data_IF_803005869880
#
_entry.id   IF_803005869880
#
_cell.length_a   1.000
_cell.length_b   1.000
_cell.length_c   1.000
_cell.angle_alpha   90.00
_cell.angle_beta   90.00
_cell.angle_gamma   90.00
#
_symmetry.space_group_name_H-M   'P 1'
#
loop_
_entity.id
_entity.type
_entity.pdbx_description
1 polymer ?
#
# COMPACT_ATOMS: atom_id res chain seq x y z
N UNK A 1 62.29 -9.93 4.51
CA UNK A 1 61.75 -11.14 5.22
C UNK A 1 61.74 -10.49 6.31
N UNK A 2 60.17 -10.04 6.93
CA UNK A 2 59.22 -9.27 7.54
C UNK A 2 57.79 -9.92 7.51
N UNK A 3 57.84 -11.36 8.03
CA UNK A 3 56.23 -11.59 8.92
C UNK A 3 55.37 -10.62 9.04
N UNK A 4 54.20 -10.71 8.40
CA UNK A 4 53.42 -9.33 8.50
C UNK A 4 52.19 -10.38 9.20
N UNK A 5 52.37 -10.74 10.52
CA UNK A 5 51.15 -11.51 11.38
C UNK A 5 49.90 -11.03 10.90
N UNK A 6 49.12 -11.79 10.21
CA UNK A 6 47.57 -12.24 10.27
C UNK A 6 47.28 -11.91 11.24
N UNK A 7 46.10 -11.04 11.65
CA UNK A 7 45.78 -11.00 12.80
C UNK A 7 44.07 -11.08 12.15
N UNK A 8 44.05 -12.45 12.32
CA UNK A 8 42.23 -12.77 11.90
C UNK A 8 41.20 -11.95 13.06
N UNK A 9 40.06 -11.33 12.16
CA UNK A 9 39.71 -10.46 13.23
C UNK A 9 38.46 -11.58 13.99
N UNK A 10 38.09 -11.40 15.12
CA UNK A 10 37.56 -12.40 16.12
C UNK A 10 36.22 -12.25 15.79
N UNK A 11 35.91 -11.26 14.93
CA UNK A 11 34.37 -10.82 14.65
C UNK A 11 34.24 -11.94 13.05
N UNK A 12 34.91 -12.68 12.41
CA UNK A 12 35.08 -13.28 11.05
C UNK A 12 34.39 -15.14 12.01
N UNK A 13 35.55 -15.09 12.93
CA UNK A 13 35.07 -16.72 13.59
C UNK A 13 34.20 -17.06 13.93
N UNK A 14 33.29 -15.87 14.75
CA UNK A 14 31.78 -16.08 15.06
C UNK A 14 30.43 -15.85 13.82
N UNK A 15 31.00 -15.95 12.96
CA UNK A 15 30.18 -15.19 11.98
C UNK A 15 29.75 -16.44 10.66
N UNK A 16 30.87 -16.89 10.36
CA UNK A 16 30.84 -17.78 9.60
C UNK A 16 30.11 -19.18 10.01
N UNK A 17 30.63 -19.78 11.31
CA UNK A 17 29.84 -20.94 11.71
C UNK A 17 28.10 -20.90 11.66
N UNK A 18 27.94 -19.55 12.35
CA UNK A 18 26.86 -19.22 12.64
C UNK A 18 25.33 -19.02 11.26
N UNK A 19 26.08 -18.21 10.53
CA UNK A 19 25.81 -18.61 8.47
C UNK A 19 25.35 -19.98 8.29
N UNK A 20 26.71 -20.79 8.29
CA UNK A 20 26.48 -22.54 7.87
C UNK A 20 25.35 -23.04 9.03
N UNK A 21 25.47 -22.43 10.27
CA UNK A 21 24.43 -23.59 10.91
C UNK A 21 22.74 -22.97 10.61
N UNK A 22 22.82 -21.95 10.19
CA UNK A 22 21.23 -20.90 9.85
C UNK A 22 21.15 -21.55 8.16
N UNK A 23 22.01 -22.16 7.41
CA UNK A 23 21.77 -22.62 5.99
C UNK A 23 21.55 -23.86 6.13
N UNK A 24 21.83 -24.98 7.07
CA UNK A 24 22.06 -25.89 7.38
C UNK A 24 20.59 -26.60 7.76
N UNK A 25 20.15 -25.54 8.89
CA UNK A 25 18.94 -25.62 9.22
C UNK A 25 17.80 -24.99 7.81
N UNK A 26 17.59 -25.71 6.99
CA UNK A 26 16.23 -25.73 6.19
C UNK A 26 14.75 -25.14 7.11
N UNK A 27 15.12 -23.85 7.86
CA UNK A 27 13.71 -23.05 8.23
C UNK A 27 12.74 -22.15 7.32
N UNK A 28 12.39 -23.30 6.48
CA UNK A 28 11.52 -22.49 5.76
C UNK A 28 10.01 -21.95 6.98
N UNK A 29 10.17 -22.69 8.38
CA UNK A 29 8.86 -21.97 8.81
C UNK A 29 9.51 -20.68 9.09
N UNK A 30 10.79 -20.62 9.36
CA UNK A 30 11.00 -19.11 10.08
C UNK A 30 10.95 -17.96 8.80
N UNK A 31 11.32 -18.25 7.48
CA UNK A 31 11.38 -17.34 6.45
C UNK A 31 9.96 -17.02 5.84
N UNK A 32 8.38 -18.23 6.13
CA UNK A 32 7.31 -17.75 5.89
C UNK A 32 7.02 -17.09 7.20
N UNK A 33 7.12 -17.08 8.69
CA UNK A 33 6.96 -16.14 9.32
C UNK A 33 7.49 -14.42 9.34
N UNK A 34 8.85 -14.29 8.86
CA UNK A 34 9.39 -13.72 8.09
C UNK A 34 8.58 -13.44 7.00
N UNK A 35 8.42 -13.35 6.18
CA UNK A 35 7.10 -13.27 5.06
C UNK A 35 5.59 -13.18 5.48
N UNK A 36 5.52 -13.88 6.34
CA UNK A 36 4.15 -13.20 7.25
C UNK A 36 4.47 -11.92 7.64
N UNK A 37 5.31 -11.60 9.01
CA UNK A 37 5.66 -10.65 9.43
C UNK A 37 5.68 -9.02 8.46
N UNK A 38 6.37 -9.03 7.45
CA UNK A 38 6.12 -8.45 6.34
C UNK A 38 5.22 -8.28 5.82
N UNK A 39 4.53 -8.89 5.21
CA UNK A 39 3.41 -8.81 5.18
C UNK A 39 2.12 -8.52 6.21
N UNK A 40 2.60 -8.71 7.11
CA UNK A 40 1.87 -8.72 8.52
C UNK A 40 1.75 -6.78 8.55
N UNK A 41 2.04 -5.57 7.90
CA UNK A 41 1.58 -4.72 8.29
C UNK A 41 1.68 -3.52 6.73
N UNK A 42 2.28 -3.75 5.75
CA UNK A 42 1.66 -3.37 4.69
C UNK A 42 0.35 -3.45 4.20
N UNK A 43 -0.33 -4.31 4.12
CA UNK A 43 -1.76 -4.67 3.88
C UNK A 43 -2.95 -4.08 4.96
N UNK A 44 -2.48 -2.80 6.18
CA UNK A 44 -3.08 -2.22 7.17
C UNK A 44 -3.53 -0.63 6.30
N UNK A 45 -2.86 -0.81 5.04
CA UNK A 45 -2.86 -0.12 3.76
C UNK A 45 -3.87 -0.58 2.89
N UNK A 46 -5.26 -0.25 3.32
CA UNK A 46 -6.45 -0.94 2.48
C UNK A 46 -6.02 -1.31 0.93
N UNK A 47 -5.50 -2.31 0.48
CA UNK A 47 -5.13 -2.60 -1.18
C UNK A 47 -5.93 -2.54 -1.96
N UNK A 48 -7.11 -2.91 -1.66
CA UNK A 48 -8.40 -2.92 -2.43
C UNK A 48 -9.66 -1.80 -1.73
N UNK A 49 -10.01 -1.84 -0.52
CA UNK A 49 -10.95 -0.54 -0.33
C UNK A 49 -10.78 0.98 -0.25
N UNK A 50 -9.59 1.52 -0.20
CA UNK A 50 -9.36 2.91 -0.50
C UNK A 50 -8.32 2.80 -1.73
N UNK A 51 -7.44 2.06 -2.09
CA UNK A 51 -7.08 2.05 -3.68
C UNK A 51 -8.24 2.16 -4.89
N UNK A 52 -9.77 1.96 -3.90
CA UNK A 52 -11.63 2.01 -4.84
C UNK A 52 -11.71 3.20 -4.77
N UNK A 53 -11.85 3.80 -3.82
CA UNK A 53 -12.46 5.19 -3.45
C UNK A 53 -11.12 6.29 -4.27
N UNK A 54 -9.81 6.18 -3.86
CA UNK A 54 -8.85 6.98 -4.81
C UNK A 54 -8.97 6.95 -6.30
N UNK A 55 -8.95 5.47 -6.75
CA UNK A 55 -9.17 4.82 -7.99
C UNK A 55 -10.05 6.11 -8.34
N UNK A 56 -11.65 5.88 -7.96
CA UNK A 56 -12.26 6.87 -8.84
C UNK A 56 -12.72 7.87 -8.47
N UNK A 57 -12.23 8.59 -7.30
CA UNK A 57 -11.52 10.12 -7.32
C UNK A 57 -10.52 10.56 -8.47
N UNK A 58 -9.76 9.90 -8.71
CA UNK A 58 -8.76 9.78 -9.27
C UNK A 58 -8.68 8.92 -10.68
N UNK A 59 -9.51 8.17 -11.10
CA UNK A 59 -9.88 7.22 -11.78
C UNK A 59 -11.24 7.48 -12.96
N UNK A 60 -11.70 9.24 -12.71
CA UNK A 60 -11.77 9.34 -14.15
C UNK A 60 -10.76 9.22 -15.73
N UNK A 61 -10.36 8.06 -15.07
CA UNK A 61 -9.44 8.13 -16.65
C UNK A 61 -8.88 6.44 -16.19
N UNK A 62 -9.09 5.77 -16.62
CA UNK A 62 -9.24 4.40 -16.43
C UNK A 62 -8.13 4.01 -17.54
N UNK A 63 -7.76 4.34 -18.56
CA UNK A 63 -6.89 3.80 -19.68
C UNK A 63 -5.20 4.36 -19.14
N UNK A 64 -4.97 5.51 -18.54
CA UNK A 64 -3.83 5.70 -18.15
C UNK A 64 -3.40 5.12 -16.80
N UNK A 65 -3.94 4.61 -16.43
CA UNK A 65 -4.05 3.90 -14.58
C UNK A 65 -3.41 2.58 -14.73
N UNK A 66 -3.53 1.98 -15.69
CA UNK A 66 -2.78 0.68 -15.72
C UNK A 66 -1.27 1.20 -16.08
N UNK A 67 -0.56 1.98 -17.03
CA UNK A 67 0.46 2.04 -16.96
C UNK A 67 0.90 3.23 -16.13
N UNK A 68 0.15 3.98 -16.20
CA UNK A 68 0.77 5.40 -14.96
C UNK A 68 0.90 4.35 -13.49
N UNK A 69 0.40 3.26 -13.35
CA UNK A 69 0.26 2.47 -12.24
C UNK A 69 1.86 1.84 -12.26
N UNK A 70 2.19 1.10 -13.36
CA UNK A 70 3.58 0.25 -13.42
C UNK A 70 4.49 1.11 -13.51
N UNK A 71 4.42 2.27 -14.46
CA UNK A 71 5.62 3.42 -13.86
C UNK A 71 5.93 4.25 -12.68
N UNK A 72 4.95 4.24 -12.05
CA UNK A 72 5.02 4.97 -10.47
C UNK A 72 5.30 3.68 -10.07
N UNK A 73 4.62 2.57 -9.67
CA UNK A 73 5.31 1.68 -9.22
C UNK A 73 6.82 1.48 -9.42
N UNK A 74 7.30 1.31 -10.53
CA UNK A 74 8.71 1.03 -10.94
C UNK A 74 9.64 2.39 -10.23
N UNK A 75 8.97 3.67 -10.78
CA UNK A 75 9.99 4.79 -9.59
C UNK A 75 9.56 4.56 -8.26
N UNK A 76 8.30 4.20 -7.55
CA UNK A 76 8.62 3.18 -5.87
C UNK A 76 9.94 2.50 -5.72
N UNK A 77 9.63 1.29 -6.39
CA UNK A 77 10.65 0.81 -6.14
C UNK A 77 12.30 0.97 -6.31
N UNK A 78 12.42 1.78 -6.93
CA UNK A 78 13.74 2.86 -7.24
C UNK A 78 14.22 3.46 -5.85
N UNK A 79 13.17 3.34 -5.10
CA UNK A 79 13.14 4.60 -3.36
C UNK A 79 12.91 3.33 -2.72
N UNK A 80 12.39 2.40 -2.57
CA UNK A 80 12.36 0.91 -1.89
C UNK A 80 13.51 0.30 -1.77
N UNK A 81 14.19 0.40 -2.60
CA UNK A 81 15.59 -0.31 -2.99
C UNK A 81 16.66 0.43 -1.83
N UNK A 82 16.46 1.52 -2.55
CA UNK A 82 17.61 2.39 -1.51
C UNK A 82 16.97 2.48 0.00
N UNK A 83 15.85 2.17 0.08
CA UNK A 83 15.40 2.73 1.27
C UNK A 83 15.65 1.06 2.04
N UNK A 84 15.55 0.07 1.24
CA UNK A 84 16.33 -1.63 2.11
C UNK A 84 17.16 -1.87 1.89
N UNK A 85 18.20 -1.12 1.15
CA UNK A 85 19.37 -1.00 1.38
C UNK A 85 20.27 -0.51 3.07
N UNK A 86 19.26 0.75 3.09
CA UNK A 86 19.87 1.72 4.59
C UNK A 86 19.50 0.48 5.72
N UNK A 87 18.13 0.01 5.10
CA UNK A 87 17.45 -0.85 6.31
C UNK A 87 18.26 -2.03 6.70
N UNK A 88 18.65 -2.60 5.74
CA UNK A 88 19.85 -4.10 6.02
C UNK A 88 21.27 -3.38 6.53
N UNK A 89 21.49 -2.21 6.29
CA UNK A 89 22.56 -1.78 6.90
C UNK A 89 22.71 -1.42 8.38
N UNK A 90 21.81 -0.78 8.81
CA UNK A 90 21.18 0.07 9.91
C UNK A 90 19.34 0.00 9.93
N UNK A 91 19.08 -1.49 10.94
CA UNK A 91 17.59 -1.69 11.35
C UNK A 91 17.42 -0.82 12.31
N UNK A 92 16.68 0.69 12.28
CA UNK A 92 16.16 1.11 13.55
C UNK A 92 14.33 1.75 13.44
N UNK A 93 13.84 1.58 14.20
CA UNK A 93 12.69 2.19 14.11
C UNK A 93 12.50 3.49 13.81
N UNK A 94 13.78 4.36 14.10
CA UNK A 94 13.55 5.46 13.84
C UNK A 94 14.00 5.85 11.89
N UNK A 95 14.39 4.79 11.53
CA UNK A 95 14.11 5.14 9.69
C UNK A 95 15.16 6.05 9.58
N UNK A 96 13.79 6.70 8.68
CA UNK A 96 14.38 8.06 7.67
C UNK A 96 14.77 9.24 8.32
N UNK A 97 14.28 9.41 9.34
CA UNK A 97 14.71 10.90 10.54
C UNK A 97 16.58 10.37 11.08
N UNK A 98 16.53 9.31 11.44
CA UNK A 98 17.57 8.25 11.36
C UNK A 98 18.87 8.33 10.98
N UNK A 99 18.77 7.83 9.50
CA UNK A 99 19.32 7.82 8.50
C UNK A 99 19.42 9.60 8.18
N UNK A 100 18.94 10.13 8.04
CA UNK A 100 19.25 11.58 7.84
C UNK A 100 20.10 12.26 8.53
N UNK A 101 20.05 12.34 9.93
CA UNK A 101 20.88 12.41 11.06
C UNK A 101 22.02 11.86 10.88
N UNK A 102 21.98 10.91 10.41
CA UNK A 102 23.77 10.20 10.48
C UNK A 102 24.21 10.25 8.89
N UNK A 103 23.83 10.61 7.88
CA UNK A 103 24.04 11.12 6.81
C UNK A 103 24.58 12.52 6.47
N UNK A 104 23.54 13.30 6.73
CA UNK A 104 23.85 14.76 6.89
C UNK A 104 24.91 15.44 7.32
N UNK A 105 25.53 16.38 6.57
CA UNK A 105 26.56 16.98 7.13
C UNK A 105 26.28 17.61 8.36
N UNK A 106 27.21 17.98 9.27
CA UNK A 106 26.82 18.43 10.93
C UNK A 106 26.09 19.86 11.03
N UNK A 107 26.15 20.54 9.77
CA UNK A 107 25.37 21.64 9.84
C UNK A 107 23.85 21.67 9.97
N UNK A 108 23.98 20.39 8.73
CA UNK A 108 22.49 20.52 8.46
C UNK A 108 21.83 19.42 8.69
N UNK A 109 22.59 18.32 9.77
CA UNK A 109 21.82 17.14 10.30
C UNK A 109 20.65 17.28 10.96
N UNK A 110 20.70 18.19 11.99
CA UNK A 110 19.48 18.00 12.83
C UNK A 110 17.99 19.30 12.54
N UNK A 111 18.57 19.96 11.46
CA UNK A 111 17.26 20.90 10.59
C UNK A 111 16.58 19.53 10.15
N UNK A 112 17.53 18.82 9.17
CA UNK A 112 16.95 17.90 7.80
C UNK A 112 16.37 16.66 8.41
N UNK A 113 17.33 16.43 9.76
CA UNK A 113 16.48 15.27 10.66
C UNK A 113 14.72 15.59 11.17
N UNK A 114 14.67 16.69 10.96
CA UNK A 114 13.42 17.58 11.86
C UNK A 114 12.50 17.33 10.74
N UNK A 115 13.13 18.01 9.77
CA UNK A 115 11.52 18.15 8.13
C UNK A 115 11.57 16.84 8.13
N UNK A 116 12.17 15.70 8.30
CA UNK A 116 12.07 14.72 7.51
C UNK A 116 11.18 13.81 8.19
N UNK A 117 11.48 13.79 9.88
CA UNK A 117 10.65 12.93 11.27
C UNK A 117 9.09 13.93 10.77
N UNK A 118 9.04 14.97 10.76
CA UNK A 118 7.71 15.82 10.89
C UNK A 118 6.92 15.54 9.50
N UNK A 119 7.84 15.88 8.25
CA UNK A 119 6.56 14.93 7.10
C UNK A 119 6.49 13.89 7.28
N UNK A 120 7.21 12.84 7.76
CA UNK A 120 6.60 11.44 7.77
C UNK A 120 5.16 10.92 9.00
N UNK A 121 5.66 12.02 9.85
CA UNK A 121 4.37 12.01 10.89
C UNK A 121 2.93 12.66 9.60
N UNK A 122 3.46 13.72 9.68
CA UNK A 122 2.23 14.07 8.85
C UNK A 122 1.49 13.32 8.27
N UNK A 123 2.88 12.75 6.85
CA UNK A 123 2.09 11.73 6.02
C UNK A 123 1.40 10.38 6.83
N UNK A 124 1.93 9.89 7.68
CA UNK A 124 0.96 9.05 8.47
C UNK A 124 -0.02 9.37 9.14
N UNK A 125 -0.15 10.56 9.79
CA UNK A 125 -1.47 11.39 9.99
C UNK A 125 -2.45 11.65 9.10
N UNK A 126 -2.02 11.91 8.01
CA UNK A 126 -2.96 11.92 7.10
C UNK A 126 -3.34 10.76 6.09
N UNK A 127 -2.48 10.02 6.20
CA UNK A 127 -2.46 8.17 5.49
C UNK A 127 -4.15 7.71 6.73
N UNK A 128 -3.85 7.20 7.76
CA UNK A 128 -4.98 7.05 8.86
C UNK A 128 -6.22 7.70 8.53
N UNK A 129 -6.10 9.26 8.67
CA UNK A 129 -7.40 10.49 8.20
C UNK A 129 -7.83 10.32 6.96
N UNK A 130 -7.14 9.36 5.59
CA UNK A 130 -7.92 9.03 4.29
C UNK A 130 -8.59 7.87 3.85
N UNK A 131 -8.02 7.16 4.93
CA UNK A 131 -8.29 5.48 5.22
C UNK A 131 -9.43 5.42 5.64
N UNK A 132 -9.72 5.64 6.89
CA UNK A 132 -10.74 6.10 8.03
C UNK A 132 -12.07 7.02 6.99
N UNK A 133 -11.43 7.92 6.15
CA UNK A 133 -12.66 8.15 5.11
C UNK A 133 -13.45 8.01 4.82
N UNK A 134 -12.15 6.97 3.97
CA UNK A 134 -12.97 6.11 2.29
C UNK A 134 -13.43 4.56 3.44
N UNK A 135 -13.01 4.37 4.54
CA UNK A 135 -13.78 3.23 5.62
C UNK A 135 -15.05 3.47 5.50
N UNK A 136 -15.65 5.32 6.14
CA UNK A 136 -16.71 5.76 6.36
C UNK A 136 -17.59 5.86 5.14
N UNK A 137 -17.14 6.55 3.86
CA UNK A 137 -18.25 6.33 2.59
C UNK A 137 -18.40 4.62 2.06
N UNK A 138 -17.44 3.63 1.63
CA UNK A 138 -18.14 2.39 1.47
C UNK A 138 -18.98 2.13 2.32
N UNK A 139 -18.54 1.80 3.59
CA UNK A 139 -19.60 1.34 5.00
C UNK A 139 -21.16 2.00 4.60
N UNK A 140 -21.09 3.03 4.18
CA UNK A 140 -22.44 3.92 4.03
C UNK A 140 -22.83 3.32 2.91
N UNK A 141 -22.15 3.43 2.03
CA UNK A 141 -22.64 2.96 0.19
C UNK A 141 -23.12 1.74 0.48
N UNK A 142 -22.80 0.30 1.22
CA UNK A 142 -23.40 -1.03 1.46
C UNK A 142 -24.80 -0.60 2.07
N UNK A 143 -25.07 0.79 2.64
CA UNK A 143 -26.72 1.11 3.55
C UNK A 143 -27.54 1.37 2.54
N UNK A 144 -26.80 2.41 1.59
CA UNK A 144 -27.34 2.70 -0.07
C UNK A 144 -28.02 1.88 -0.79
N UNK A 145 -26.89 0.66 -1.16
CA UNK A 145 -26.91 -0.32 -1.96
C UNK A 145 -28.29 -1.39 -1.26
N UNK A 146 -27.94 -1.72 0.30
CA UNK A 146 -28.93 -2.60 0.65
C UNK A 146 -30.54 -1.89 0.68
N UNK A 147 -30.65 -0.44 0.92
CA UNK A 147 -31.96 0.28 0.60
C UNK A 147 -32.38 1.38 -1.34
N UNK A 148 -31.82 -0.17 -1.99
CA UNK A 148 -32.47 0.01 -3.34
C UNK A 148 -32.04 1.09 -4.30
N UNK A 149 -30.53 2.10 -3.33
CA UNK A 149 -30.58 3.38 -3.97
C UNK A 149 -31.55 4.70 -3.13
N UNK A 150 -32.70 4.25 -2.66
CA UNK A 150 -33.55 5.75 -1.97
C UNK A 150 -32.79 6.52 -1.03
N UNK A 151 -31.63 5.59 -0.39
CA UNK A 151 -30.95 6.30 0.75
C UNK A 151 -29.36 6.84 0.13
N UNK A 152 -28.98 8.51 0.62
CA UNK A 152 -27.88 8.42 0.24
C UNK A 152 -27.45 9.61 1.58
N UNK A 153 -25.81 8.90 1.44
CA UNK A 153 -25.50 9.44 3.15
C UNK A 153 -25.41 10.95 3.14
N UNK A 154 -26.25 12.22 3.98
CA UNK A 154 -25.26 13.47 4.32
C UNK A 154 -24.17 13.78 4.72
N UNK A 155 -23.39 14.60 4.14
CA UNK A 155 -22.00 14.97 5.07
C UNK A 155 -22.07 14.89 6.64
N UNK A 156 -22.69 15.09 7.09
CA UNK A 156 -22.75 14.91 8.59
C UNK A 156 -23.02 13.88 8.85
N UNK A 157 -23.73 13.03 8.31
CA UNK A 157 -23.27 11.39 8.85
C UNK A 157 -22.05 11.03 8.52
N UNK A 158 -21.85 11.14 7.14
CA UNK A 158 -19.80 10.98 6.95
C UNK A 158 -19.84 11.38 7.85
N UNK A 159 -19.27 12.52 8.10
CA UNK A 159 -18.35 12.53 9.29
C UNK A 159 -18.64 12.42 10.62
N UNK A 160 -20.01 12.14 10.86
CA UNK A 160 -20.29 11.22 12.47
C UNK A 160 -19.44 9.59 12.12
N UNK A 161 -19.63 9.10 11.09
CA UNK A 161 -19.31 7.83 11.20
C UNK A 161 -17.99 7.55 10.99
N UNK A 162 -17.23 8.41 10.14
CA UNK A 162 -15.40 8.84 10.31
C UNK A 162 -15.13 8.95 11.71
N UNK A 163 -15.57 10.27 12.73
CA UNK A 163 -15.10 9.92 13.93
C UNK A 163 -15.15 9.46 14.50
N UNK A 164 -16.27 8.21 14.56
CA UNK A 164 -16.60 7.44 15.20
C UNK A 164 -15.73 6.21 14.70
N UNK A 165 -15.24 5.52 13.76
CA UNK A 165 -14.01 5.19 12.71
C UNK A 165 -12.76 5.52 13.38
N UNK A 166 -12.18 6.48 13.14
CA UNK A 166 -11.11 7.43 14.42
C UNK A 166 -10.57 6.91 15.55
N UNK A 167 -12.28 7.21 16.31
CA UNK A 167 -12.24 6.89 17.47
C UNK A 167 -12.27 5.74 18.30
N UNK A 168 -12.60 4.89 17.55
CA UNK A 168 -12.56 3.29 17.44
C UNK A 168 -10.70 2.72 16.99
N UNK A 169 -10.09 2.98 16.14
CA UNK A 169 -9.05 2.48 16.02
C UNK A 169 -8.13 3.21 16.60
N UNK A 170 -8.03 4.34 17.49
CA UNK A 170 -7.45 5.40 18.74
C UNK A 170 -7.57 4.05 19.69
N UNK A 171 -8.59 3.61 20.21
CA UNK A 171 -8.72 2.82 21.19
C UNK A 171 -7.78 1.25 20.80
N UNK A 172 -8.37 0.82 19.74
CA UNK A 172 -7.69 -0.34 19.70
C UNK A 172 -6.19 -0.15 19.49
N UNK A 173 -5.80 0.77 18.49
CA UNK A 173 -3.86 0.99 18.77
C UNK A 173 -3.65 1.29 20.52
N UNK A 174 -4.33 1.66 20.94
CA UNK A 174 -3.96 1.91 21.96
C UNK A 174 -4.29 0.55 23.52
N UNK A 175 -5.18 -0.59 23.18
CA UNK A 175 -5.37 -1.06 24.11
C UNK A 175 -5.32 -2.85 23.82
N UNK A 176 -5.42 -2.71 22.42
CA UNK A 176 -5.22 -3.88 21.26
C UNK A 176 -3.89 -4.63 20.93
N UNK A 177 -2.99 -4.02 21.50
CA UNK A 177 -1.73 -4.46 20.14
C UNK A 177 -1.18 -6.11 21.03
N UNK A 178 -1.54 -6.43 21.87
CA UNK A 178 -1.22 -7.83 21.45
C UNK A 178 -1.80 -8.40 20.86
N UNK A 179 -2.75 -8.19 20.19
CA UNK A 179 -4.02 -8.97 18.99
C UNK A 179 -3.83 -8.22 17.69
N UNK A 180 -3.22 -7.66 17.62
CA UNK A 180 -2.68 -6.50 16.50
C UNK A 180 -2.41 -7.86 15.27
N UNK A 181 -1.23 -8.47 15.54
CA UNK A 181 -0.52 -9.17 14.68
C UNK A 181 -1.72 -10.02 14.35
N UNK A 182 -2.78 -10.89 15.08
CA UNK A 182 -3.49 -11.51 14.47
C UNK A 182 -4.67 -10.90 13.60
N UNK A 183 -5.02 -9.61 13.86
CA UNK A 183 -6.04 -8.85 13.26
C UNK A 183 -5.38 -8.57 11.82
N UNK A 184 -3.98 -8.34 11.78
CA UNK A 184 -3.32 -7.95 10.33
C UNK A 184 -3.33 -9.44 9.61
N UNK A 185 -2.74 -10.51 10.08
CA UNK A 185 -3.03 -11.64 9.32
C UNK A 185 -4.19 -12.37 8.73
N UNK A 186 -5.41 -12.06 9.52
CA UNK A 186 -6.55 -11.70 8.77
C UNK A 186 -7.09 -11.16 7.47
N UNK A 187 -6.51 -9.61 7.84
CA UNK A 187 -6.33 -8.80 7.08
C UNK A 187 -5.86 -9.07 5.51
N UNK A 188 -4.84 -9.45 5.79
CA UNK A 188 -3.92 -10.21 4.65
C UNK A 188 -4.69 -11.20 3.71
N UNK A 189 -5.14 -11.95 4.33
CA UNK A 189 -6.11 -13.21 3.24
C UNK A 189 -7.18 -12.76 2.68
N UNK A 190 -8.28 -11.45 3.81
CA UNK A 190 -9.42 -11.02 3.08
C UNK A 190 -8.54 -10.27 2.18
N UNK A 191 -7.52 -9.35 2.01
CA UNK A 191 -7.14 -8.50 1.07
C UNK A 191 -6.79 -9.35 -0.29
N UNK A 192 -6.57 -10.40 0.13
CA UNK A 192 -5.73 -11.85 -1.15
C UNK A 192 -7.01 -11.93 -1.90
N UNK A 193 -7.92 -12.50 -0.76
CA UNK A 193 -9.59 -12.80 -1.51
C UNK A 193 -10.05 -12.34 -2.21
N UNK A 194 -10.32 -10.64 -1.88
CA UNK A 194 -11.02 -9.83 -2.53
C UNK A 194 -10.01 -9.45 -3.96
N UNK A 195 -8.96 -9.56 -3.77
CA UNK A 195 -7.78 -9.25 -5.18
C UNK A 195 -8.55 -10.41 -5.93
N UNK A 196 -8.65 -11.71 -5.69
CA UNK A 196 -9.51 -12.96 -6.57
C UNK A 196 -11.29 -13.08 -6.47
N UNK A 197 -11.89 -12.11 -5.91
CA UNK A 197 -12.82 -11.75 -5.92
C UNK A 197 -13.11 -10.71 -7.37
N UNK A 198 -12.57 -9.59 -7.19
CA UNK A 198 -12.16 -8.60 -7.89
C UNK A 198 -11.94 -9.39 -9.49
N UNK A 199 -10.88 -10.46 -9.44
CA UNK A 199 -10.64 -10.73 -10.37
C UNK A 199 -11.81 -11.70 -11.48
N UNK A 200 -12.42 -12.46 -10.31
CA UNK A 200 -13.43 -13.49 -11.02
C UNK A 200 -14.64 -13.18 -10.74
N UNK A 201 -15.60 -12.18 -9.95
CA UNK A 201 -16.61 -12.11 -9.89
C UNK A 201 -16.79 -11.28 -10.46
N UNK A 202 -16.38 -10.00 -10.83
CA UNK A 202 -16.50 -8.79 -11.87
C UNK A 202 -17.12 -9.22 -13.08
N UNK A 203 -16.14 -10.21 -13.64
CA UNK A 203 -15.90 -10.46 -15.08
C UNK A 203 -17.70 -11.61 -15.65
N UNK A 204 -17.36 -12.03 -14.26
CA UNK A 204 -19.11 -13.41 -14.04
C UNK A 204 -19.52 -12.62 -14.12
N UNK A 205 -19.82 -11.53 -13.30
CA UNK A 205 -21.38 -10.55 -12.51
C UNK A 205 -21.81 -9.96 -14.22
N UNK A 206 -20.53 -9.47 -14.87
CA UNK A 206 -21.25 -8.68 -15.95
C UNK A 206 -21.69 -9.94 -17.33
N UNK A 207 -21.10 -11.01 -17.32
CA UNK A 207 -21.49 -12.23 -18.15
C UNK A 207 -22.81 -12.45 -17.57
N UNK A 208 -23.17 -12.63 -16.60
CA UNK A 208 -24.20 -13.11 -15.99
C UNK A 208 -25.69 -11.94 -16.46
N UNK A 209 -25.11 -10.55 -16.53
CA UNK A 209 -25.84 -9.28 -16.75
C UNK A 209 -25.94 -8.69 -17.89
N UNK A 210 -25.28 -9.68 -18.50
CA UNK A 210 -25.50 -9.26 -20.05
C UNK A 210 -24.46 -7.94 -20.35
N UNK A 211 -23.85 -7.63 -19.63
CA UNK A 211 -22.80 -6.31 -19.66
C UNK A 211 -21.20 -6.60 -21.02
N UNK A 212 -21.63 -6.20 -21.75
CA UNK A 212 -20.12 -6.43 -22.66
C UNK A 212 -18.74 -6.02 -22.08
N UNK A 213 -17.88 -6.85 -21.76
CA UNK A 213 -16.28 -7.02 -21.61
C UNK A 213 -15.43 -5.62 -22.55
N UNK A 214 -14.87 -4.54 -21.87
CA UNK A 214 -14.27 -3.27 -22.97
C UNK A 214 -13.33 -4.32 -23.33
N UNK A 215 -13.02 -3.52 -24.40
CA UNK A 215 -11.64 -4.28 -25.48
C UNK A 215 -9.98 -4.16 -25.01
N UNK A 216 -9.15 -5.22 -24.87
CA UNK A 216 -7.81 -4.52 -24.40
C UNK A 216 -7.61 -2.85 -24.59
N UNK A 217 -8.20 -2.87 -26.11
CA UNK A 217 -7.54 -1.61 -26.40
C UNK A 217 -8.55 0.12 -26.12
N UNK A 218 -10.04 -0.32 -25.19
CA UNK A 218 -10.60 0.50 -24.09
C UNK A 218 -9.12 0.43 -22.54
N UNK A 219 -9.27 -0.64 -22.31
CA UNK A 219 -8.52 -1.07 -21.26
C UNK A 219 -7.05 -0.08 -20.61
N UNK A 220 -6.06 -0.47 -22.60
CA UNK A 220 -4.67 0.24 -22.10
C UNK A 220 -4.43 1.19 -22.99
N UNK A 221 -4.87 1.85 -24.06
CA UNK A 221 -5.15 2.81 -24.76
C UNK A 221 -5.78 3.62 -25.05
N UNK A 222 -7.20 4.33 -24.60
CA UNK A 222 -8.29 5.19 -24.88
C UNK A 222 -8.52 5.79 -23.80
N UNK A 223 -7.60 6.94 -23.97
CA UNK A 223 -7.38 8.14 -22.98
C UNK A 223 -8.69 9.12 -22.99
N UNK A 224 -9.02 9.34 -21.73
CA UNK A 224 -9.95 10.60 -21.60
C UNK A 224 -9.21 11.31 -20.25
N UNK A 225 -9.50 12.74 -20.44
CA UNK A 225 -9.31 13.88 -19.77
C UNK A 225 -10.07 14.37 -20.14
N UNK A 226 -10.59 14.36 -18.75
CA UNK A 226 -11.83 15.06 -17.94
C UNK A 226 -11.18 16.59 -17.30
N UNK A 227 -9.66 16.52 -17.24
CA UNK A 227 -9.51 18.05 -16.48
C UNK A 227 -8.86 19.36 -17.46
N UNK A 228 -8.82 20.32 -17.30
CA UNK A 228 -8.49 21.64 -18.26
C UNK A 228 -6.85 21.30 -18.65
N UNK A 229 -6.25 20.60 -17.88
CA UNK A 229 -4.46 20.58 -18.18
C UNK A 229 -4.23 19.62 -18.90
N UNK A 230 -2.81 19.76 -19.82
CA UNK A 230 -2.75 18.80 -20.79
C UNK A 230 -2.59 17.13 -20.15
N UNK A 231 -2.66 16.05 -21.07
CA UNK A 231 -2.70 15.33 -20.84
C UNK A 231 -1.35 14.61 -20.54
N UNK A 232 -0.39 14.99 -20.98
CA UNK A 232 0.36 14.70 -20.15
C UNK A 232 1.06 15.15 -18.67
N UNK A 233 0.41 16.18 -18.38
CA UNK A 233 -0.08 16.46 -16.68
C UNK A 233 -0.66 15.77 -16.34
N UNK A 234 -2.06 15.12 -17.00
CA UNK A 234 -3.12 14.36 -16.33
C UNK A 234 -2.27 13.00 -16.10
N UNK A 235 -1.36 12.49 -17.13
CA UNK A 235 -1.05 11.72 -16.82
C UNK A 235 0.21 11.44 -15.37
N UNK A 236 1.21 12.26 -15.12
CA UNK A 236 1.57 12.38 -13.87
C UNK A 236 0.67 12.50 -12.31
N UNK A 237 -0.57 13.47 -12.76
CA UNK A 237 -1.34 13.55 -11.66
C UNK A 237 -2.11 11.85 -11.66
N UNK A 238 -2.48 11.08 -12.54
CA UNK A 238 -2.66 9.42 -12.66
C UNK A 238 -1.51 8.68 -11.63
N UNK A 239 -0.23 9.24 -11.30
CA UNK A 239 0.70 8.65 -10.29
C UNK A 239 0.34 8.96 -8.80
N UNK A 240 -0.34 9.43 -8.29
CA UNK A 240 -1.47 9.87 -7.23
C UNK A 240 -1.38 8.62 -6.81
N UNK A 241 -2.13 7.93 -7.05
CA UNK A 241 -3.21 6.40 -6.71
C UNK A 241 -2.32 5.61 -6.43
N UNK A 242 -1.06 5.47 -7.15
CA UNK A 242 -0.10 4.22 -6.74
C UNK A 242 0.67 4.65 -5.74
N UNK A 243 1.11 6.24 -5.41
CA UNK A 243 1.65 6.88 -4.62
C UNK A 243 1.18 6.46 -3.45
N UNK A 244 -0.15 6.81 -3.35
CA UNK A 244 -1.16 6.37 -1.99
C UNK A 244 -1.14 5.16 -1.73
N UNK A 245 -1.34 4.25 -2.85
CA UNK A 245 -1.28 3.13 -2.51
C UNK A 245 -0.53 2.45 -1.90
N UNK A 246 0.92 2.34 -2.63
CA UNK A 246 1.95 1.94 -2.34
C UNK A 246 3.28 2.39 -1.52
N UNK A 247 2.31 3.57 -1.25
CA UNK A 247 3.63 4.69 -0.58
C UNK A 247 4.25 4.17 0.91
N UNK A 248 3.36 3.29 2.04
CA UNK A 248 3.56 2.96 3.04
C UNK A 248 4.46 1.67 3.31
N UNK A 249 5.14 1.66 2.21
CA UNK A 249 6.37 0.22 2.51
C UNK A 249 7.18 0.86 3.59
N UNK A 250 7.51 2.05 4.20
CA UNK A 250 8.41 1.98 5.22
C UNK A 250 7.94 1.73 6.45
N UNK A 251 6.44 1.46 6.52
CA UNK A 251 5.87 0.85 7.82
C UNK A 251 7.01 -0.85 8.49
N UNK A 252 7.33 -1.08 7.78
CA UNK A 252 8.36 -2.39 8.09
C UNK A 252 9.87 -1.63 8.54
N UNK A 253 10.15 -0.54 8.50
CA UNK A 253 11.07 0.23 9.25
C UNK A 253 10.75 0.69 10.42
N UNK A 254 9.54 1.38 10.85
CA UNK A 254 9.17 1.87 12.28
C UNK A 254 8.82 -0.10 13.08
N UNK A 255 9.08 -1.11 12.86
CA UNK A 255 8.38 -2.10 13.63
C UNK A 255 9.76 -3.26 13.45
N UNK A 256 11.02 -2.57 13.29
CA UNK A 256 12.12 -3.31 12.66
C UNK A 256 13.34 -3.30 14.39
N UNK A 257 12.60 -2.50 15.37
CA UNK A 257 13.26 -3.55 16.41
C UNK A 257 12.16 -4.60 17.07
N UNK A 258 11.12 -5.18 16.33
CA UNK A 258 10.28 -5.98 16.92
C UNK A 258 10.02 -7.30 16.04
N UNK A 259 11.44 -6.72 14.73
CA UNK A 259 11.68 -8.01 13.95
C UNK A 259 12.17 -9.28 14.36
N UNK A 260 12.33 -9.86 14.22
CA UNK A 260 13.19 -11.54 14.39
C UNK A 260 13.96 -11.46 12.85
N UNK A 261 15.19 -10.69 13.04
CA UNK A 261 16.47 -10.69 11.97
C UNK A 261 15.83 -9.70 11.17
N UNK A 262 15.65 -8.37 11.83
CA UNK A 262 15.31 -6.99 11.26
C UNK A 262 16.29 -6.99 9.98
N UNK A 263 17.83 -7.05 9.80
CA UNK A 263 18.28 -6.80 8.87
C UNK A 263 18.36 -7.75 7.97
N UNK A 264 17.68 -8.90 7.34
CA UNK A 264 17.01 -9.10 6.21
C UNK A 264 15.37 -9.18 6.26
N UNK A 265 14.84 -9.32 7.71
CA UNK A 265 13.02 -9.21 7.50
C UNK A 265 12.76 -7.69 6.76
N UNK A 266 13.32 -6.96 7.13
CA UNK A 266 12.79 -5.55 6.74
C UNK A 266 13.19 -5.07 5.21
N UNK A 267 14.15 -5.30 4.84
CA UNK A 267 14.83 -5.24 3.20
C UNK A 267 13.49 -5.83 2.32
N UNK A 268 13.16 -7.30 2.78
CA UNK A 268 12.68 -8.15 2.15
C UNK A 268 11.08 -7.76 2.39
N UNK A 269 10.84 -7.41 2.93
CA UNK A 269 9.53 -6.65 3.35
C UNK A 269 8.98 -5.44 2.40
N UNK A 270 10.25 -4.63 2.53
CA UNK A 270 9.75 -3.31 1.09
C UNK A 270 10.05 -3.81 0.12
N UNK A 271 10.76 -4.48 -0.65
CA UNK A 271 10.76 -5.19 -2.01
C UNK A 271 9.61 -5.82 -2.27
N UNK A 272 9.36 -6.52 -1.56
CA UNK A 272 8.09 -7.73 -1.68
C UNK A 272 7.01 -6.69 -1.66
N UNK A 273 6.68 -6.42 -0.80
CA UNK A 273 5.37 -4.78 -0.53
C UNK A 273 5.59 -4.38 -1.34
N UNK A 274 6.28 -3.50 -1.87
CA UNK A 274 6.15 -2.73 -3.18
C UNK A 274 6.08 -3.42 -4.72
N UNK A 275 6.52 -4.46 -4.72
CA UNK A 275 6.51 -5.55 -6.40
C UNK A 275 4.94 -6.23 -5.94
N UNK A 276 4.51 -6.95 -5.19
CA UNK A 276 3.47 -7.41 -5.12
C UNK A 276 1.83 -6.75 -4.77
N UNK A 277 2.35 -5.05 -4.41
CA UNK A 277 1.36 -4.17 -4.37
C UNK A 277 1.15 -3.76 -6.02
N UNK A 278 2.27 -3.20 -7.10
CA UNK A 278 2.59 -3.27 -7.69
C UNK A 278 1.84 -3.88 -9.41
N UNK A 279 2.24 -5.12 -8.95
CA UNK A 279 1.66 -6.62 -9.58
C UNK A 279 -0.19 -6.29 -9.55
N UNK A 280 -0.50 -6.69 -8.26
CA UNK A 280 -1.55 -7.26 -8.02
C UNK A 280 -2.53 -6.44 -7.97
N UNK A 281 -2.29 -4.68 -8.22
CA UNK A 281 -2.69 -3.52 -8.62
C UNK A 281 -3.23 -3.36 -9.64
N UNK A 282 -2.82 -3.11 -10.18
CA UNK A 282 -1.45 -3.45 -11.79
C UNK A 282 -3.19 -4.51 -12.61
N UNK A 283 -3.36 -5.62 -12.34
CA UNK A 283 -4.27 -6.64 -12.48
C UNK A 283 -5.67 -6.03 -11.78
N UNK A 284 -5.65 -5.91 -10.86
CA UNK A 284 -7.63 -5.55 -10.34
C UNK A 284 -7.77 -4.45 -11.17
N UNK A 285 -6.77 -3.46 -11.77
CA UNK A 285 -7.61 -2.05 -11.93
C UNK A 285 -7.66 -2.52 -13.71
N UNK A 286 -6.54 -3.02 -14.35
CA UNK A 286 -7.29 -3.90 -15.85
C UNK A 286 -8.40 -4.98 -15.81
N UNK A 287 -8.96 -4.94 -14.77
CA UNK A 287 -10.40 -6.03 -14.77
C UNK A 287 -11.48 -4.97 -14.60
N UNK A 288 -10.99 -4.51 -13.53
CA UNK A 288 -12.22 -3.12 -13.03
C UNK A 288 -12.49 -2.53 -14.34
N UNK A 289 -11.40 -1.77 -14.98
CA UNK A 289 -11.17 -1.45 -16.71
C UNK A 289 -12.09 -1.94 -17.46
N UNK A 290 -11.81 -3.10 -17.64
CA UNK A 290 -12.51 -3.96 -18.25
C UNK A 290 -13.91 -4.29 -18.43
N UNK A 291 -14.29 -4.25 -16.60
CA UNK A 291 -15.92 -4.47 -16.46
C UNK A 291 -16.60 -3.15 -16.54
N UNK A 292 -15.53 -2.15 -16.34
CA UNK A 292 -16.49 -0.61 -15.90
C UNK A 292 -17.05 -0.07 -16.94
N UNK A 293 -18.56 0.56 -16.71
CA UNK A 293 -19.67 0.74 -18.00
C UNK A 293 -18.30 2.24 -18.49
N UNK A 294 -17.98 2.20 -19.87
CA UNK A 294 -17.63 3.37 -20.72
C UNK A 294 -17.92 5.16 -20.47
N UNK A 295 -19.46 5.38 -20.22
CA UNK A 295 -19.74 6.48 -19.74
C UNK A 295 -19.29 7.03 -18.32
N UNK A 296 -17.93 7.14 -18.23
CA UNK A 296 -16.90 7.53 -17.13
C UNK A 296 -18.48 8.71 -15.85
N UNK A 297 -19.09 9.47 -16.95
CA UNK A 297 -19.80 10.47 -16.07
C UNK A 297 -21.01 10.08 -15.08
N UNK A 298 -21.41 8.81 -15.52
CA UNK A 298 -22.33 7.45 -15.15
C UNK A 298 -21.84 6.88 -13.76
N UNK A 299 -20.43 6.41 -14.00
CA UNK A 299 -19.90 6.00 -12.80
C UNK A 299 -19.73 7.17 -12.17
N UNK A 300 -19.70 8.11 -12.09
CA UNK A 300 -19.29 9.36 -11.31
C UNK A 300 -20.58 10.03 -10.69
N UNK A 301 -20.87 10.05 -11.35
CA UNK A 301 -22.50 10.29 -10.64
C UNK A 301 -23.15 9.36 -9.81
N UNK A 302 -22.88 8.15 -9.35
CA UNK A 302 -23.62 7.04 -8.72
C UNK A 302 -24.63 7.79 -7.47
N UNK A 303 -25.63 7.21 -7.40
CA UNK A 303 -26.59 7.16 -6.46
C UNK A 303 -26.22 6.82 -5.20
N UNK A 304 -25.36 5.77 -5.19
CA UNK A 304 -24.92 5.18 -3.98
C UNK A 304 -23.61 6.04 -3.33
N UNK A 305 -23.17 7.25 -3.73
CA UNK A 305 -22.22 8.12 -3.15
C UNK A 305 -20.83 7.16 -3.96
N UNK A 306 -20.43 6.47 -3.84
CA UNK A 306 -19.49 5.75 -4.23
C UNK A 306 -19.15 5.39 -5.16
N UNK A 307 -18.42 5.47 -6.51
CA UNK A 307 -18.80 5.29 -7.73
C UNK A 307 -18.02 3.83 -8.08
N UNK A 308 -17.48 3.06 -7.66
CA UNK A 308 -16.98 1.52 -7.17
C UNK A 308 -17.99 1.02 -6.85
N UNK A 309 -19.16 1.36 -6.04
CA UNK A 309 -20.41 0.38 -5.44
C UNK A 309 -21.01 0.60 -6.62
N UNK A 310 -20.85 1.32 -7.44
CA UNK A 310 -21.65 1.48 -9.15
C UNK A 310 -21.32 0.28 -10.13
N UNK A 311 -19.83 -0.35 -9.77
CA UNK A 311 -19.35 -0.93 -10.89
C UNK A 311 -19.36 -2.39 -10.57
N UNK A 312 -19.79 -2.84 -9.30
CA UNK A 312 -19.73 -3.82 -8.39
C UNK A 312 -21.44 -3.90 -8.31
#
# INVERSE_FOLDING_TARGET
MADMDKKQDPISESVEPAIESSIEKGDVSSDLDLLGFCYRFQYYGSLTIDCLDSVVFYASWACWDGLGWLVASFFIMLVGLAMADLASAMPTAGGLYFWTHYFASDKWKNPLSFVVGYSNTLGLVGGLCSIDYGFALMLLSLVSIARDGDWSASRPVIYATYLGTVAIHGVMATFMGRIMNHIQTVCIFLNVALVVATVIALPVGNAQNGVPINSGKYVFGDVENLTTWSSGWTFMLAWLSPIWTIGAFDSCVHMSEEATHAARAVPLGIILSIGLCGILGFLSLAVIAACMDQNITHVLGSAFGQPMAQIY
#
